data_IF_693293500564
#
_entry.id   IF_693293500564
#
_cell.length_a   1.000
_cell.length_b   1.000
_cell.length_c   1.000
_cell.angle_alpha   90.00
_cell.angle_beta   90.00
_cell.angle_gamma   90.00
#
_symmetry.space_group_name_H-M   'P 1'
#
loop_
_entity.id
_entity.type
_entity.pdbx_description
1 polymer ?
#
# COMPACT_ATOMS: atom_id res chain seq x y z
N UNK A 1 15.18 34.06 -0.15
CA UNK A 1 15.26 35.17 0.62
C UNK A 1 14.80 34.26 2.08
N UNK A 2 14.18 33.50 2.64
CA UNK A 2 13.45 33.32 3.42
C UNK A 2 14.68 31.95 4.24
N UNK A 3 15.36 31.73 3.76
CA UNK A 3 16.25 30.70 4.38
C UNK A 3 17.25 31.22 4.99
N UNK A 4 17.31 32.79 5.27
CA UNK A 4 18.53 33.77 5.79
C UNK A 4 17.57 34.42 7.34
N UNK A 5 16.44 34.57 7.20
CA UNK A 5 15.58 34.97 8.25
C UNK A 5 15.38 34.46 9.61
N UNK A 6 16.52 33.01 10.12
CA UNK A 6 16.48 32.47 11.39
C UNK A 6 15.43 32.59 12.13
N UNK A 7 14.56 32.19 12.16
CA UNK A 7 13.22 31.99 13.37
C UNK A 7 13.55 30.62 13.08
N UNK A 8 14.94 30.14 14.23
CA UNK A 8 15.02 29.27 15.08
C UNK A 8 14.34 29.02 16.32
N UNK A 9 13.48 30.09 16.63
CA UNK A 9 13.10 29.86 17.98
C UNK A 9 12.12 28.34 18.51
N UNK A 10 11.16 27.98 17.40
CA UNK A 10 10.73 26.80 17.21
C UNK A 10 11.69 25.41 17.60
N UNK A 11 13.24 25.49 17.30
CA UNK A 11 14.03 24.77 17.61
C UNK A 11 14.48 24.85 18.91
N UNK A 12 14.51 25.98 19.79
CA UNK A 12 14.91 25.57 21.34
C UNK A 12 14.38 24.94 22.12
N UNK A 13 13.78 24.26 22.26
CA UNK A 13 13.17 24.00 22.94
C UNK A 13 12.44 22.65 22.30
N UNK A 14 13.03 21.38 21.71
CA UNK A 14 12.24 20.59 20.93
C UNK A 14 11.98 19.26 21.60
N UNK A 15 12.40 18.86 22.94
CA UNK A 15 11.76 17.93 23.27
C UNK A 15 11.09 18.68 24.84
N UNK A 16 10.62 19.63 25.15
CA UNK A 16 9.91 20.13 25.79
C UNK A 16 8.31 19.85 25.54
N UNK A 17 7.65 19.33 26.73
CA UNK A 17 6.64 18.76 26.60
C UNK A 17 6.01 17.21 25.71
N UNK A 18 7.13 16.71 25.02
CA UNK A 18 7.20 15.31 25.05
C UNK A 18 6.16 14.01 25.62
N UNK A 19 5.51 13.55 25.25
CA UNK A 19 5.03 12.64 25.81
C UNK A 19 5.24 10.79 25.43
N UNK A 20 6.13 10.20 26.32
CA UNK A 20 6.87 9.23 25.97
C UNK A 20 6.19 8.10 25.85
N UNK A 21 4.29 8.49 26.45
CA UNK A 21 3.63 6.85 26.84
C UNK A 21 3.41 6.42 25.08
N UNK A 22 3.99 4.67 25.29
CA UNK A 22 3.87 4.02 24.17
C UNK A 22 3.16 4.04 23.50
N UNK A 23 1.56 4.43 23.49
CA UNK A 23 0.55 4.71 22.73
C UNK A 23 0.64 5.73 22.02
N UNK A 24 1.50 7.11 22.45
CA UNK A 24 1.00 7.85 21.58
C UNK A 24 2.41 8.27 20.94
N UNK A 25 3.21 7.55 21.00
CA UNK A 25 4.63 7.38 20.41
C UNK A 25 4.12 6.25 18.76
N UNK A 26 3.18 5.28 19.40
CA UNK A 26 2.26 4.28 18.23
C UNK A 26 1.12 5.14 17.21
N UNK A 27 0.50 5.98 17.85
CA UNK A 27 -0.40 6.67 17.15
C UNK A 27 0.58 7.46 16.03
N UNK A 28 1.51 8.21 16.65
CA UNK A 28 2.42 9.31 16.02
C UNK A 28 3.09 8.16 14.58
N UNK A 29 3.52 7.08 14.99
CA UNK A 29 4.13 6.09 14.07
C UNK A 29 3.11 5.83 12.66
N UNK A 30 1.52 5.40 13.25
CA UNK A 30 0.70 5.32 12.48
C UNK A 30 0.31 6.47 11.56
N UNK A 31 0.28 7.63 12.48
CA UNK A 31 -0.19 8.67 11.24
C UNK A 31 1.56 9.16 10.20
N UNK A 32 2.43 8.57 10.65
CA UNK A 32 3.87 8.60 9.87
C UNK A 32 3.70 7.79 8.84
N UNK A 33 3.41 6.23 9.28
CA UNK A 33 3.61 5.23 8.26
C UNK A 33 2.47 5.60 7.20
N UNK A 34 1.32 6.01 7.43
CA UNK A 34 0.42 6.60 6.21
C UNK A 34 0.74 7.76 5.27
N UNK A 35 1.17 8.42 5.43
CA UNK A 35 1.74 9.30 4.57
C UNK A 35 2.98 8.46 3.73
N UNK A 36 3.73 7.59 4.09
CA UNK A 36 4.42 6.41 3.49
C UNK A 36 3.39 5.32 2.85
N UNK A 37 2.65 5.39 2.68
CA UNK A 37 1.27 4.37 2.31
C UNK A 37 1.72 4.53 0.61
N UNK A 38 1.74 3.53 0.03
CA UNK A 38 1.29 3.63 -1.19
C UNK A 38 2.77 2.58 -2.31
N UNK A 39 3.59 2.04 -1.46
CA UNK A 39 4.66 0.96 -1.43
C UNK A 39 4.44 -0.19 -2.06
N UNK A 40 2.74 -0.63 -1.68
CA UNK A 40 2.55 -1.78 -2.16
C UNK A 40 1.62 -1.94 -3.74
N UNK A 41 1.31 -0.86 -3.89
CA UNK A 41 1.16 -0.43 -5.36
C UNK A 41 2.02 -0.63 -6.55
N UNK A 42 3.48 -0.69 -6.26
CA UNK A 42 4.78 -0.79 -7.25
C UNK A 42 4.56 -2.22 -7.58
N UNK A 43 3.80 -3.08 -6.52
CA UNK A 43 3.57 -4.73 -7.10
C UNK A 43 2.76 -5.29 -8.30
N UNK A 44 2.18 -3.99 -8.42
CA UNK A 44 1.21 -4.25 -9.59
C UNK A 44 1.85 -3.58 -10.80
N UNK A 45 2.55 -3.30 -10.78
CA UNK A 45 3.50 -2.63 -11.86
C UNK A 45 5.00 -3.61 -12.01
N UNK A 46 5.33 -4.56 -11.28
CA UNK A 46 6.25 -5.54 -11.80
C UNK A 46 6.46 -6.05 -12.75
N UNK A 47 5.05 -6.23 -13.17
CA UNK A 47 4.98 -7.21 -14.00
C UNK A 47 5.61 -6.25 -15.78
N UNK A 48 5.14 -4.99 -15.70
CA UNK A 48 5.65 -3.98 -16.94
C UNK A 48 6.80 -3.19 -16.95
N UNK A 49 7.74 -3.84 -15.74
CA UNK A 49 9.48 -3.31 -15.36
C UNK A 49 9.99 -4.33 -16.24
N UNK A 50 11.11 -3.58 -17.02
CA UNK A 50 12.34 -3.59 -17.60
C UNK A 50 13.42 -4.59 -16.94
N UNK A 51 13.69 -6.08 -16.49
CA UNK A 51 14.57 -6.45 -15.56
C UNK A 51 13.77 -6.17 -14.34
N UNK A 52 12.62 -6.76 -13.40
CA UNK A 52 12.90 -6.56 -12.59
C UNK A 52 13.39 -7.25 -11.17
N UNK A 53 13.60 -8.17 -11.64
CA UNK A 53 14.84 -8.96 -10.24
C UNK A 53 15.90 -7.87 -10.63
N UNK A 54 16.06 -6.63 -11.13
CA UNK A 54 17.29 -6.02 -10.27
C UNK A 54 16.90 -4.20 -10.77
N UNK A 55 15.98 -3.98 -11.10
CA UNK A 55 15.47 -2.65 -11.37
C UNK A 55 14.36 -2.62 -9.59
N UNK A 56 13.70 -3.45 -9.57
CA UNK A 56 12.46 -3.34 -8.54
C UNK A 56 13.65 -3.07 -7.11
N UNK A 57 14.15 -3.72 -6.41
CA UNK A 57 15.31 -3.48 -5.07
C UNK A 57 15.86 -2.18 -4.91
N UNK A 58 16.85 -1.73 -6.21
CA UNK A 58 17.04 0.09 -6.80
C UNK A 58 15.87 0.98 -6.58
N UNK A 59 14.66 0.38 -7.09
CA UNK A 59 13.65 1.56 -7.57
C UNK A 59 13.21 1.91 -5.96
N UNK A 60 13.16 0.72 -5.25
CA UNK A 60 12.60 0.63 -3.66
C UNK A 60 13.50 1.59 -3.18
N UNK A 61 14.96 1.68 -3.02
CA UNK A 61 15.90 2.24 -2.21
C UNK A 61 15.75 3.49 -2.24
N UNK A 62 15.88 4.10 -3.94
CA UNK A 62 16.37 5.02 -4.36
C UNK A 62 14.66 5.90 -3.71
N UNK A 63 13.35 5.42 -4.49
CA UNK A 63 11.99 5.62 -3.39
C UNK A 63 12.23 6.41 -2.84
N UNK A 64 12.68 5.25 -1.20
CA UNK A 64 12.54 5.45 -0.35
C UNK A 64 13.44 6.46 0.71
N UNK A 65 14.72 6.64 -0.28
CA UNK A 65 15.40 7.97 0.59
C UNK A 65 14.97 9.06 -0.41
N UNK A 66 14.63 9.26 -1.01
CA UNK A 66 14.01 10.41 -2.24
C UNK A 66 12.91 10.81 -1.34
N UNK A 67 11.79 9.57 -0.98
CA UNK A 67 10.63 10.45 -0.19
C UNK A 67 11.07 10.79 0.74
N UNK A 68 12.26 10.24 1.71
CA UNK A 68 12.29 10.53 3.15
C UNK A 68 12.89 11.96 3.55
N UNK A 69 13.98 11.90 2.82
CA UNK A 69 14.32 13.74 2.46
C UNK A 69 13.58 14.85 2.11
N UNK A 70 12.54 14.27 1.48
CA UNK A 70 11.84 15.85 0.96
C UNK A 70 10.63 15.70 1.86
N UNK A 71 10.39 14.43 2.95
CA UNK A 71 9.26 14.47 4.20
C UNK A 71 10.22 15.06 4.92
N UNK A 72 11.73 14.81 5.25
CA UNK A 72 12.15 15.86 6.77
C UNK A 72 12.23 17.19 6.38
N UNK A 73 12.58 17.61 5.06
CA UNK A 73 12.33 19.34 4.91
C UNK A 73 11.87 19.91 4.58
N UNK A 74 10.29 19.19 4.31
CA UNK A 74 9.12 19.73 4.53
C UNK A 74 8.78 20.08 5.61
N UNK A 75 8.98 19.05 6.45
CA UNK A 75 8.69 19.25 8.07
C UNK A 75 9.37 20.41 8.91
N UNK A 76 10.65 20.81 8.59
CA UNK A 76 11.78 21.70 8.86
C UNK A 76 11.20 22.77 8.26
N UNK A 77 10.80 22.82 7.10
CA UNK A 77 10.22 24.05 6.55
C UNK A 77 8.97 24.46 7.14
N UNK A 78 8.13 23.68 7.22
CA UNK A 78 6.95 24.19 8.27
C UNK A 78 7.42 24.60 9.66
N UNK A 79 8.50 24.07 10.52
CA UNK A 79 8.70 24.62 11.70
C UNK A 79 9.33 25.83 11.86
N UNK A 80 9.95 25.97 10.86
CA UNK A 80 10.79 27.29 10.82
C UNK A 80 9.51 28.86 10.51
N UNK A 81 8.46 28.40 9.62
CA UNK A 81 7.63 29.29 9.81
C UNK A 81 6.31 29.52 10.20
N UNK A 82 5.82 28.28 10.91
CA UNK A 82 4.60 27.90 12.02
C UNK A 82 4.73 27.80 12.94
N UNK A 83 4.54 28.41 14.36
CA UNK A 83 4.80 27.96 15.25
C UNK A 83 3.80 26.51 15.56
N UNK A 84 4.39 25.80 17.02
CA UNK A 84 3.85 24.29 17.11
C UNK A 84 2.13 24.55 17.37
N UNK A 85 1.89 25.36 18.38
CA UNK A 85 0.13 25.22 18.48
C UNK A 85 -1.00 25.68 17.58
N UNK A 86 0.12 26.70 16.66
CA UNK A 86 -0.95 27.00 15.12
C UNK A 86 -1.49 26.12 14.13
N UNK A 87 0.06 25.11 14.15
CA UNK A 87 -0.08 23.85 12.89
C UNK A 87 -0.80 22.79 13.97
N UNK A 88 -1.21 22.72 15.18
CA UNK A 88 -1.91 22.10 15.80
C UNK A 88 -3.65 21.99 15.72
N UNK A 89 -3.72 23.55 15.64
CA UNK A 89 -5.15 24.27 15.15
C UNK A 89 -5.61 24.20 13.90
N UNK A 90 -4.45 24.09 13.06
CA UNK A 90 -4.84 24.40 11.57
C UNK A 90 -5.34 22.93 10.60
N UNK A 91 -6.28 22.70 10.48
CA UNK A 91 -6.94 21.81 9.54
C UNK A 91 -5.74 21.30 8.95
N UNK A 92 -5.15 22.36 7.87
CA UNK A 92 -4.44 22.27 6.76
C UNK A 92 -3.50 23.33 6.73
N UNK A 93 -2.16 22.50 7.33
CA UNK A 93 -0.74 23.32 7.69
C UNK A 93 -0.20 23.56 6.68
N UNK A 94 -0.56 23.20 5.36
CA UNK A 94 0.05 23.49 4.06
C UNK A 94 -0.27 24.75 4.02
N UNK A 95 -1.40 25.45 4.07
CA UNK A 95 -2.48 26.53 3.24
C UNK A 95 -2.02 27.90 4.50
N UNK A 96 -1.80 27.23 5.94
CA UNK A 96 -0.92 28.26 6.97
C UNK A 96 -0.21 28.91 6.62
N UNK A 97 1.15 27.45 6.04
CA UNK A 97 2.31 27.88 5.52
C UNK A 97 2.54 29.05 4.40
N UNK A 98 1.52 28.50 3.33
CA UNK A 98 1.34 29.59 2.45
C UNK A 98 1.03 30.82 2.27
N UNK A 99 0.40 31.13 3.49
CA UNK A 99 -0.53 32.18 3.86
C UNK A 99 0.74 33.25 4.27
N UNK A 100 1.25 32.38 5.48
CA UNK A 100 2.27 33.77 5.92
C UNK A 100 4.00 33.31 5.05
N UNK A 101 3.97 32.57 3.78
CA UNK A 101 5.57 32.87 3.05
C UNK A 101 5.04 33.65 1.70
N UNK A 102 3.70 33.21 1.52
CA UNK A 102 3.49 33.86 -0.26
C UNK A 102 2.53 35.02 0.22
N UNK A 103 1.76 35.14 0.90
CA UNK A 103 0.68 36.46 1.60
C UNK A 103 -0.24 36.39 0.48
N UNK A 104 0.20 37.25 -1.05
CA UNK A 104 -1.27 37.97 -2.13
C UNK A 104 -1.18 36.33 -2.74
N UNK A 105 -0.59 35.54 -2.74
CA UNK A 105 0.00 34.65 -3.87
C UNK A 105 -0.61 32.94 -3.24
N UNK A 106 -1.46 33.07 -2.04
CA UNK A 106 -1.76 31.81 -0.43
C UNK A 106 -2.17 30.90 -1.68
N UNK A 107 -3.35 31.23 -2.78
CA UNK A 107 -4.25 30.23 -3.42
C UNK A 107 -3.59 29.58 -4.08
N UNK A 108 -2.14 29.37 -4.58
CA UNK A 108 -1.39 28.40 -5.69
C UNK A 108 -0.94 27.89 -4.93
N UNK A 109 -0.86 27.40 -3.25
CA UNK A 109 -0.47 26.09 -2.95
C UNK A 109 -1.77 25.37 -2.47
N UNK A 110 -3.26 25.35 -2.21
CA UNK A 110 -3.90 24.35 -2.10
C UNK A 110 -4.20 24.01 -3.64
N UNK A 111 -4.19 24.77 -4.39
CA UNK A 111 -4.67 24.30 -6.30
C UNK A 111 -3.47 23.18 -6.31
N UNK A 112 -2.26 23.50 -6.30
CA UNK A 112 -1.43 22.21 -6.33
C UNK A 112 -1.50 20.96 -5.42
N UNK A 113 -1.88 21.57 -4.10
CA UNK A 113 -2.27 20.49 -3.42
C UNK A 113 -3.42 19.25 -3.91
N UNK A 114 -4.62 20.26 -4.26
CA UNK A 114 -5.89 19.83 -4.85
C UNK A 114 -5.19 18.87 -6.61
N UNK A 115 -4.74 19.24 -7.09
CA UNK A 115 -4.29 18.69 -7.97
C UNK A 115 -3.24 17.33 -7.62
N UNK A 116 -2.35 17.54 -6.55
CA UNK A 116 -1.85 16.18 -6.51
C UNK A 116 -3.10 15.52 -6.02
N UNK A 117 -3.73 15.27 -4.67
CA UNK A 117 -4.83 14.74 -4.59
C UNK A 117 -5.47 13.74 -5.20
N UNK A 118 -5.84 14.89 -6.41
CA UNK A 118 -6.45 14.10 -7.50
C UNK A 118 -5.80 13.43 -8.54
N UNK A 119 -4.03 13.42 -8.08
CA UNK A 119 -3.95 12.39 -9.67
C UNK A 119 -3.68 11.37 -8.37
N UNK A 120 -3.18 10.93 -6.51
CA UNK A 120 -3.45 10.33 -6.24
C UNK A 120 -4.42 9.16 -6.31
N UNK A 121 -5.89 9.76 -5.93
CA UNK A 121 -6.77 9.26 -6.18
C UNK A 121 -7.56 8.54 -7.45
N UNK A 122 -6.84 9.29 -8.74
CA UNK A 122 -7.10 8.36 -9.66
C UNK A 122 -6.55 7.30 -9.86
N UNK A 123 -5.02 7.64 -9.40
CA UNK A 123 -3.92 6.26 -9.55
C UNK A 123 -4.44 4.93 -8.86
N UNK A 124 -5.39 5.33 -7.93
CA UNK A 124 -5.76 4.54 -6.81
C UNK A 124 -7.15 3.63 -7.71
N UNK A 125 -7.95 4.69 -7.93
CA UNK A 125 -8.82 3.77 -9.07
C UNK A 125 -8.51 2.74 -10.43
N UNK A 126 -7.48 3.21 -10.83
CA UNK A 126 -6.59 1.86 -12.41
C UNK A 126 -6.38 0.86 -10.75
N UNK A 127 -5.13 1.24 -10.28
CA UNK A 127 -5.12 -0.17 -9.40
C UNK A 127 -6.15 -0.61 -8.97
N UNK A 128 -7.31 -0.48 -7.81
CA UNK A 128 -8.32 -1.09 -7.60
C UNK A 128 -8.88 -1.94 -8.28
N UNK A 129 -9.19 -0.59 -9.82
CA UNK A 129 -10.03 -1.62 -11.28
C UNK A 129 -9.38 -3.03 -11.37
N UNK A 130 -7.86 -3.17 -11.23
CA UNK A 130 -7.51 -4.50 -11.80
C UNK A 130 -7.60 -5.02 -10.37
N UNK A 131 -7.53 -5.03 -9.30
CA UNK A 131 -7.97 -6.17 -8.31
C UNK A 131 -9.08 -6.50 -8.20
N UNK A 132 -10.11 -6.28 -8.38
CA UNK A 132 -11.68 -6.26 -8.57
C UNK A 132 -11.92 -7.47 -9.86
N UNK A 133 -10.92 -7.21 -10.73
CA UNK A 133 -10.94 -7.61 -11.96
C UNK A 133 -10.31 -8.95 -11.53
N UNK A 134 -9.27 -9.41 -11.35
CA UNK A 134 -8.43 -10.75 -10.73
C UNK A 134 -9.72 -11.23 -9.84
N UNK A 135 -9.95 -10.85 -9.24
CA UNK A 135 -10.42 -11.21 -7.39
C UNK A 135 -12.01 -11.62 -8.57
N UNK A 136 -12.79 -11.36 -9.17
CA UNK A 136 -13.78 -11.46 -9.83
C UNK A 136 -13.88 -12.89 -10.27
N UNK A 137 -12.08 -12.80 -11.57
CA UNK A 137 -11.83 -14.22 -12.18
C UNK A 137 -11.49 -15.31 -11.41
N UNK A 138 -11.21 -14.81 -10.42
CA UNK A 138 -10.67 -16.35 -9.52
C UNK A 138 -11.94 -16.51 -8.80
N UNK A 139 -13.31 -16.14 -8.85
CA UNK A 139 -14.05 -16.87 -7.79
C UNK A 139 -14.48 -15.89 -6.43
N UNK A 140 -13.61 -14.89 -6.26
CA UNK A 140 -13.80 -14.79 -5.10
C UNK A 140 -14.69 -13.90 -4.96
N UNK A 141 -14.77 -13.36 -5.69
CA UNK A 141 -15.95 -12.04 -5.73
C UNK A 141 -16.92 -12.34 -6.97
N UNK A 142 -18.27 -11.32 -6.63
CA UNK A 142 -19.47 -11.72 -7.63
C UNK A 142 -19.09 -11.11 -8.80
N UNK A 143 -19.17 -12.27 -9.52
CA UNK A 143 -18.78 -11.68 -11.23
C UNK A 143 -19.41 -10.51 -11.81
N UNK A 144 -20.58 -9.87 -11.27
CA UNK A 144 -20.47 -8.55 -11.51
C UNK A 144 -19.81 -7.33 -11.24
N UNK A 145 -19.00 -8.01 -10.39
CA UNK A 145 -17.78 -6.48 -10.38
C UNK A 145 -16.41 -6.75 -11.50
N UNK A 146 -16.37 -8.14 -12.24
CA UNK A 146 -15.92 -8.14 -12.93
C UNK A 146 -16.20 -7.71 -14.24
N UNK A 147 -17.24 -7.50 -14.70
CA UNK A 147 -18.04 -7.19 -15.97
C UNK A 147 -17.24 -6.00 -16.60
N UNK A 148 -16.50 -6.03 -17.95
CA UNK A 148 -16.18 -4.80 -18.18
C UNK A 148 -16.81 -4.31 -19.40
N UNK A 149 -16.69 -2.88 -19.36
CA UNK A 149 -18.10 -2.64 -20.26
C UNK A 149 -17.75 -2.62 -22.08
N UNK A 150 -18.05 -3.27 -22.91
CA UNK A 150 -17.95 -3.34 -24.51
C UNK A 150 -17.00 -2.43 -25.08
N UNK A 151 -18.18 -0.89 -25.24
CA UNK A 151 -17.70 -0.07 -25.44
C UNK A 151 -16.30 0.79 -25.48
N UNK A 152 -16.47 0.84 -23.49
CA UNK A 152 -15.40 1.48 -23.30
C UNK A 152 -13.95 0.86 -22.40
N UNK A 153 -14.33 -0.31 -22.56
CA UNK A 153 -12.85 -1.18 -21.90
C UNK A 153 -12.50 -0.62 -20.52
N UNK A 154 -13.65 -0.30 -19.94
CA UNK A 154 -13.59 0.31 -18.40
C UNK A 154 -14.29 -0.62 -17.23
N UNK A 155 -14.03 -1.19 -16.42
CA UNK A 155 -14.62 -1.92 -15.06
C UNK A 155 -15.37 -1.08 -15.03
N UNK A 156 -16.86 -0.23 -15.25
CA UNK A 156 -17.74 0.38 -14.82
C UNK A 156 -18.24 0.11 -13.50
N UNK A 157 -18.59 -1.45 -12.92
CA UNK A 157 -19.17 -1.53 -11.92
C UNK A 157 -18.53 -1.56 -10.55
N UNK A 158 -17.12 -1.94 -11.19
CA UNK A 158 -16.19 -1.87 -9.70
C UNK A 158 -15.75 -0.52 -9.53
N UNK A 159 -15.65 0.27 -10.26
CA UNK A 159 -15.39 1.65 -9.82
C UNK A 159 -17.06 2.79 -9.21
N UNK A 160 -17.96 2.22 -9.49
CA UNK A 160 -19.24 2.63 -9.62
C UNK A 160 -19.41 2.28 -7.41
N UNK A 161 -19.06 0.94 -7.69
CA UNK A 161 -19.06 0.51 -5.56
C UNK A 161 -17.88 0.92 -5.14
N UNK A 162 -16.52 0.91 -5.75
CA UNK A 162 -15.66 1.79 -4.86
C UNK A 162 -15.80 3.22 -4.63
N UNK A 163 -16.28 3.98 -6.02
CA UNK A 163 -17.20 5.73 -5.57
C UNK A 163 -18.28 5.77 -4.58
N UNK A 164 -19.26 4.77 -4.58
CA UNK A 164 -20.22 4.61 -3.40
C UNK A 164 -19.63 3.87 -1.90
N UNK A 165 -18.63 3.46 -1.80
CA UNK A 165 -18.05 2.89 -0.76
C UNK A 165 -17.67 3.91 0.23
N UNK A 166 -16.78 4.95 -0.92
CA UNK A 166 -15.91 6.33 -0.72
C UNK A 166 -16.67 7.13 -0.28
N UNK A 167 -18.00 7.25 -0.72
CA UNK A 167 -19.06 8.33 -0.23
C UNK A 167 -19.54 7.68 1.00
N UNK A 168 -20.16 6.92 0.87
CA UNK A 168 -20.33 6.17 2.74
C UNK A 168 -19.38 6.22 3.50
N UNK A 169 -17.95 5.83 3.65
CA UNK A 169 -16.66 6.69 4.30
C UNK A 169 -16.56 8.18 4.67
N UNK A 170 -16.95 8.94 3.50
CA UNK A 170 -16.82 10.13 3.85
C UNK A 170 -17.98 10.89 4.73
N UNK A 171 -18.93 10.18 5.48
CA UNK A 171 -20.29 10.29 5.97
C UNK A 171 -19.30 10.24 7.67
N UNK A 172 -18.71 10.01 7.69
CA UNK A 172 -17.69 9.99 8.71
C UNK A 172 -17.14 11.13 9.27
N UNK A 173 -17.23 12.42 10.80
CA UNK A 173 -16.67 13.36 10.20
C UNK A 173 -15.12 13.55 10.88
N UNK A 174 -14.39 12.24 11.39
CA UNK A 174 -13.46 12.56 11.64
C UNK A 174 -12.27 11.74 10.80
N UNK A 175 -11.32 12.26 10.34
CA UNK A 175 -10.23 12.04 9.45
C UNK A 175 -9.12 11.12 10.43
N UNK A 176 -9.04 11.49 11.35
CA UNK A 176 -8.40 10.83 12.66
C UNK A 176 -8.65 9.16 12.38
N UNK A 177 -9.84 9.16 12.77
CA UNK A 177 -10.31 8.40 13.11
C UNK A 177 -10.08 7.20 11.86
N UNK A 178 -10.82 7.67 10.70
CA UNK A 178 -10.75 6.86 9.21
C UNK A 178 -9.54 6.76 8.74
N UNK A 179 -8.16 7.47 9.14
CA UNK A 179 -6.78 7.04 9.08
C UNK A 179 -6.53 5.67 10.33
N UNK A 180 -6.87 5.98 11.11
CA UNK A 180 -6.55 4.62 12.66
C UNK A 180 -6.88 3.70 12.10
N UNK A 181 -8.63 3.57 11.73
CA UNK A 181 -8.91 2.24 11.05
C UNK A 181 -8.44 1.93 10.09
N UNK A 182 -8.30 2.46 8.71
CA UNK A 182 -7.28 2.05 7.02
C UNK A 182 -6.02 1.37 7.73
N UNK A 183 -5.04 2.24 8.86
CA UNK A 183 -3.93 1.98 9.11
C UNK A 183 -4.30 0.53 9.76
N UNK A 184 -4.66 0.27 10.49
CA UNK A 184 -5.12 -0.54 10.91
C UNK A 184 -5.20 -2.08 10.35
N UNK A 185 -6.21 -2.58 9.44
CA UNK A 185 -6.95 -3.05 8.82
C UNK A 185 -5.35 -3.78 7.54
N UNK A 186 -4.54 -2.68 7.56
CA UNK A 186 -4.25 -2.63 6.25
C UNK A 186 -2.40 -3.36 7.01
N UNK A 187 -2.23 -2.76 7.84
CA UNK A 187 -1.07 -3.73 8.53
C UNK A 187 -1.08 -4.69 9.49
N UNK A 188 -2.76 -5.19 9.76
CA UNK A 188 -2.83 -6.28 9.84
C UNK A 188 -3.02 -7.06 8.69
N UNK A 189 -2.86 -6.76 7.24
CA UNK A 189 -3.38 -7.58 6.41
C UNK A 189 -2.00 -7.74 6.18
N UNK A 190 -1.05 -6.90 6.36
CA UNK A 190 0.75 -6.90 5.75
C UNK A 190 0.96 -8.35 7.11
N UNK A 191 0.74 -8.06 8.40
CA UNK A 191 1.34 -8.64 8.65
C UNK A 191 0.75 -10.54 8.87
N UNK A 192 -0.37 -10.73 8.19
CA UNK A 192 -0.97 -11.87 7.77
C UNK A 192 -0.07 -12.22 6.58
N UNK A 193 0.26 -11.42 5.24
CA UNK A 193 1.19 -11.59 4.15
C UNK A 193 2.83 -11.95 4.70
N UNK A 194 2.99 -11.30 5.53
CA UNK A 194 4.14 -12.00 6.35
C UNK A 194 4.40 -12.80 6.72
N UNK A 195 3.36 -13.45 7.26
CA UNK A 195 3.74 -14.56 8.60
C UNK A 195 3.32 -15.71 7.25
N UNK A 196 2.38 -15.43 6.23
CA UNK A 196 2.34 -16.78 5.08
C UNK A 196 3.46 -17.07 4.21
N UNK A 197 4.07 -15.43 4.58
CA UNK A 197 5.15 -15.89 3.90
C UNK A 197 6.58 -16.59 4.12
N UNK A 198 6.53 -16.59 5.57
CA UNK A 198 7.23 -17.17 6.67
C UNK A 198 6.78 -18.86 6.37
N UNK A 199 5.73 -18.79 6.74
CA UNK A 199 4.98 -20.10 6.15
C UNK A 199 5.28 -21.03 5.33
N UNK A 200 5.04 -20.44 4.02
CA UNK A 200 5.45 -20.90 2.67
C UNK A 200 7.21 -20.99 2.80
N UNK A 201 7.66 -20.21 3.39
CA UNK A 201 9.35 -20.29 3.50
C UNK A 201 9.88 -21.77 3.94
N UNK A 202 9.15 -22.20 5.12
CA UNK A 202 8.92 -23.73 5.44
C UNK A 202 8.47 -25.00 5.53
N UNK A 203 7.56 -24.60 4.45
CA UNK A 203 6.93 -26.08 3.57
C UNK A 203 7.20 -25.99 2.75
N UNK A 204 7.91 -25.06 1.74
CA UNK A 204 8.30 -25.07 0.34
C UNK A 204 9.61 -24.42 0.32
N UNK A 205 10.78 -25.09 0.74
CA UNK A 205 12.56 -24.71 0.57
C UNK A 205 12.75 -24.31 -0.43
N UNK A 206 12.50 -25.41 -1.26
CA UNK A 206 12.99 -25.53 -2.70
C UNK A 206 13.15 -24.94 -3.94
N UNK A 207 11.63 -23.92 -3.67
CA UNK A 207 10.90 -23.42 -4.56
C UNK A 207 11.75 -22.38 -5.17
N UNK A 208 11.44 -22.36 -6.61
CA UNK A 208 12.74 -21.43 -7.81
C UNK A 208 12.54 -19.54 -7.09
N UNK A 209 13.01 -19.00 -6.80
CA UNK A 209 13.03 -17.88 -6.14
C UNK A 209 13.53 -16.41 -7.07
N UNK A 210 13.26 -16.06 -8.13
CA UNK A 210 13.32 -15.00 -8.55
C UNK A 210 14.52 -13.94 -7.83
N UNK A 211 13.95 -13.50 -6.90
CA UNK A 211 14.63 -12.48 -5.94
C UNK A 211 13.94 -13.22 -4.55
N UNK A 212 15.58 -13.12 -4.53
CA UNK A 212 16.09 -13.54 -2.91
C UNK A 212 16.45 -12.51 -2.57
N UNK A 213 15.57 -12.28 -1.35
CA UNK A 213 15.64 -11.31 -0.04
C UNK A 213 17.03 -11.67 1.19
N UNK A 214 18.12 -10.38 0.80
CA UNK A 214 19.13 -10.12 2.15
C UNK A 214 18.42 -11.18 3.30
N UNK A 215 17.67 -10.62 3.37
CA UNK A 215 17.15 -10.91 5.34
C UNK A 215 17.41 -13.00 5.02
N UNK A 216 18.74 -13.03 5.50
CA UNK A 216 19.27 -14.60 6.28
C UNK A 216 17.96 -14.43 7.52
N UNK A 217 16.77 -14.39 7.50
CA UNK A 217 15.84 -15.18 8.74
C UNK A 217 15.89 -16.22 9.38
N UNK A 218 17.30 -16.18 9.62
CA UNK A 218 17.61 -17.48 10.69
C UNK A 218 17.27 -17.28 12.25
N UNK A 219 16.62 -16.02 12.42
CA UNK A 219 16.30 -15.59 13.44
C UNK A 219 14.28 -15.17 14.01
N UNK A 220 14.23 -15.58 12.44
CA UNK A 220 12.75 -15.50 12.90
C UNK A 220 11.97 -16.73 13.42
N UNK A 221 12.61 -17.73 13.02
CA UNK A 221 12.31 -19.81 13.31
C UNK A 221 12.05 -19.57 14.56
N UNK A 222 12.39 -18.79 15.48
CA UNK A 222 12.41 -18.85 17.20
C UNK A 222 11.20 -17.60 17.72
N UNK A 223 10.22 -17.93 16.94
CA UNK A 223 9.46 -17.03 17.42
C UNK A 223 7.69 -18.22 18.01
N UNK A 224 7.59 -17.99 19.25
CA UNK A 224 6.78 -19.44 19.54
C UNK A 224 5.26 -18.76 19.60
N UNK A 225 4.86 -17.84 18.57
CA UNK A 225 3.96 -17.04 18.43
C UNK A 225 3.34 -18.50 16.79
N UNK A 226 4.59 -18.61 16.29
CA UNK A 226 4.74 -19.38 14.84
C UNK A 226 4.41 -21.22 15.13
N UNK A 227 5.14 -21.31 16.09
CA UNK A 227 4.82 -22.80 16.57
C UNK A 227 3.99 -23.68 17.41
N UNK A 228 3.01 -22.26 18.30
CA UNK A 228 1.57 -22.61 18.71
C UNK A 228 0.64 -22.45 17.14
N UNK A 229 0.85 -22.08 16.31
CA UNK A 229 -0.04 -22.25 15.23
C UNK A 229 -0.03 -23.31 14.17
N UNK A 230 1.10 -23.91 14.50
CA UNK A 230 1.94 -24.56 13.24
C UNK A 230 1.24 -26.23 14.09
N UNK A 231 1.60 -26.38 15.29
CA UNK A 231 0.98 -27.55 16.07
C UNK A 231 -0.70 -27.34 16.07
N UNK A 232 -1.37 -26.12 16.23
CA UNK A 232 -3.03 -26.13 15.52
C UNK A 232 -3.08 -26.56 14.52
N UNK A 233 -2.83 -26.74 13.40
CA UNK A 233 -2.82 -27.36 11.93
C UNK A 233 -2.55 -28.04 11.60
N UNK A 234 -1.46 -28.67 11.79
CA UNK A 234 -0.90 -30.27 11.85
C UNK A 234 -2.24 -31.32 12.66
N UNK A 235 -2.44 -30.48 13.77
CA UNK A 235 -3.58 -31.58 14.06
C UNK A 235 -5.06 -31.30 13.50
N UNK A 236 -5.47 -30.36 12.38
CA UNK A 236 -6.01 -30.42 11.22
C UNK A 236 -5.97 -31.13 9.80
N UNK A 237 -4.76 -31.95 9.87
CA UNK A 237 -4.43 -32.54 8.20
C UNK A 237 -4.21 -33.64 9.21
N UNK A 238 -4.07 -34.53 10.55
CA UNK A 238 -4.85 -35.49 10.83
C UNK A 238 -5.90 -35.92 10.72
N UNK A 239 -7.04 -35.26 10.88
CA UNK A 239 -8.49 -35.52 11.04
C UNK A 239 -9.07 -35.72 9.43
N UNK A 240 -8.21 -35.58 8.40
CA UNK A 240 -8.90 -35.68 7.29
C UNK A 240 -8.39 -36.74 5.87
N UNK A 241 -7.40 -37.58 6.97
CA UNK A 241 -7.25 -38.42 5.78
C UNK A 241 -7.54 -40.45 6.04
N UNK A 242 -8.86 -39.88 7.04
CA UNK A 242 -9.64 -41.66 6.65
C UNK A 242 -11.20 -41.30 6.27
N UNK A 243 -10.83 -41.39 4.46
CA UNK A 243 -12.01 -41.56 4.04
C UNK A 243 -12.07 -41.56 2.64
N UNK A 244 -11.85 -43.03 2.03
CA UNK A 244 -11.53 -43.13 0.57
C UNK A 244 -12.36 -42.39 -0.47
N UNK A 245 -12.02 -42.63 -1.85
CA UNK A 245 -12.90 -42.58 -3.07
C UNK A 245 -12.32 -41.28 -3.91
N UNK A 246 -12.79 -41.30 -5.18
CA UNK A 246 -12.19 -40.25 -6.46
C UNK A 246 -12.41 -38.80 -5.79
N UNK A 247 -11.29 -38.21 -5.87
CA UNK A 247 -10.86 -36.94 -6.67
C UNK A 247 -9.12 -36.88 -6.89
N UNK A 248 -9.09 -37.12 -8.37
CA UNK A 248 -8.01 -37.11 -9.25
C UNK A 248 -7.48 -35.39 -9.04
N UNK A 249 -6.54 -35.00 -8.06
CA UNK A 249 -6.11 -33.70 -8.25
C UNK A 249 -5.43 -34.08 -9.19
N UNK A 250 -5.59 -33.49 -10.21
CA UNK A 250 -4.59 -33.01 -11.28
C UNK A 250 -3.01 -32.29 -10.94
N UNK A 251 -2.52 -33.17 -11.02
CA UNK A 251 -0.83 -32.58 -10.49
C UNK A 251 -0.70 -30.90 -11.21
N UNK A 252 -1.21 -30.18 -10.51
CA UNK A 252 -1.01 -28.78 -11.27
C UNK A 252 0.92 -28.56 -10.50
N UNK A 253 1.79 -29.63 -11.22
CA UNK A 253 2.83 -29.18 -11.08
C UNK A 253 4.03 -28.56 -12.07
N UNK A 254 3.02 -28.09 -13.38
CA UNK A 254 3.81 -27.44 -14.58
C UNK A 254 3.82 -25.91 -14.85
N UNK A 255 2.46 -25.32 -14.18
CA UNK A 255 1.91 -23.98 -14.64
C UNK A 255 2.65 -22.79 -14.27
N UNK A 256 3.22 -22.49 -13.11
CA UNK A 256 3.60 -21.55 -12.01
C UNK A 256 4.78 -20.75 -12.89
N UNK A 257 5.43 -21.31 -13.98
CA UNK A 257 6.63 -21.08 -14.37
C UNK A 257 6.45 -20.12 -16.25
N UNK A 258 5.21 -19.83 -16.12
CA UNK A 258 4.34 -19.48 -17.14
C UNK A 258 3.33 -18.34 -16.88
N UNK A 259 3.94 -17.77 -15.71
CA UNK A 259 2.03 -16.49 -15.31
C UNK A 259 2.90 -15.23 -14.98
N UNK A 260 3.70 -15.02 -15.76
CA UNK A 260 3.94 -13.62 -16.18
C UNK A 260 4.40 -12.66 -17.42
N UNK A 261 3.97 -13.89 -18.08
CA UNK A 261 4.35 -13.70 -19.57
C UNK A 261 3.04 -13.68 -21.03
N UNK A 262 1.74 -14.58 -20.92
CA UNK A 262 0.97 -14.85 -21.73
C UNK A 262 -0.37 -13.61 -22.23
N UNK A 263 -0.45 -12.90 -20.53
CA UNK A 263 -1.09 -11.68 -20.75
C UNK A 263 -1.42 -11.01 -21.88
N UNK A 264 -0.14 -10.61 -21.85
CA UNK A 264 -0.04 -9.43 -23.30
C UNK A 264 -0.35 -9.83 -24.29
N UNK A 265 0.18 -11.32 -24.42
CA UNK A 265 0.24 -12.32 -26.29
C UNK A 265 -1.31 -12.51 -26.37
N UNK A 266 -2.16 -12.74 -25.19
CA UNK A 266 -3.45 -13.39 -25.40
C UNK A 266 -4.34 -12.31 -25.63
N UNK A 267 -3.72 -10.45 -24.75
CA UNK A 267 -4.66 -9.83 -25.28
C UNK A 267 -4.61 -9.27 -26.23
N UNK A 268 -3.28 -9.63 -26.99
CA UNK A 268 -2.63 -8.76 -28.28
C UNK A 268 -3.34 -9.90 -29.44
N UNK A 269 -3.54 -10.71 -29.10
CA UNK A 269 -4.00 -12.03 -30.02
C UNK A 269 -5.81 -12.32 -29.98
N UNK A 270 -6.57 -11.17 -28.88
CA UNK A 270 -7.80 -11.32 -29.12
C UNK A 270 -7.92 -10.43 -29.75
N UNK A 271 -7.30 -8.90 -29.42
CA UNK A 271 -7.60 -7.71 -29.97
C UNK A 271 -6.94 -8.01 -31.84
N UNK A 272 -5.99 -9.04 -32.16
CA UNK A 272 -6.05 -9.08 -33.80
C UNK A 272 -7.13 -10.13 -34.47
N UNK A 273 -7.81 -10.94 -33.77
CA UNK A 273 -8.76 -11.69 -34.16
C UNK A 273 -10.42 -10.80 -33.98
N UNK A 274 -10.41 -9.62 -33.05
CA UNK A 274 -11.44 -8.67 -33.08
C UNK A 274 -10.90 -7.80 -34.51
N UNK A 275 -10.23 -7.55 -34.96
CA UNK A 275 -10.27 -7.26 -36.35
C UNK A 275 -9.95 -8.00 -37.56
N UNK A 276 -10.79 -8.58 -37.68
CA UNK A 276 -10.68 -9.76 -38.83
C UNK A 276 -12.23 -10.10 -38.94
#
# INVERSE_FOLDING_TARGET
MLYISGRYENFLDPFEGTKYGVGNIAIGFYQGLFAYNGWNYLNVVIEELQEPKKNLPRAIIISCVLVTIVYILTNVAYFTTVPPVEMLQSSAVAVTFAQKLYGVMWWIMPVFVALSTFGGVNGILFTSARLFFVGGREGHMPQILSYVQVNRMTPAPAVFFVGLLSLVYLCSTDMYRLINYVAFANWMAIGLCVMALLWFRHQRPNADRPIKNWLRLRTFEKIPFVEHILIRSNMSCDQSDDGGDDFRILSSDDDYSSFGAPLFQEVSLAVSRSRR
#
